data_IF_730225635447
#
_entry.id   IF_730225635447
#
_cell.length_a   1.000
_cell.length_b   1.000
_cell.length_c   1.000
_cell.angle_alpha   90.00
_cell.angle_beta   90.00
_cell.angle_gamma   90.00
#
_symmetry.space_group_name_H-M   'P 1'
#
loop_
_entity.id
_entity.type
_entity.pdbx_description
1 polymer ?
#
# COMPACT_ATOMS: atom_id res chain seq x y z
N UNK A 1 4.60 -23.19 -9.39
CA UNK A 1 4.28 -21.52 -9.77
C UNK A 1 4.77 -20.73 -8.67
N UNK A 2 5.18 -19.25 -8.61
CA UNK A 2 5.60 -18.64 -7.55
C UNK A 2 4.46 -17.43 -7.04
N UNK A 3 3.60 -17.17 -6.43
CA UNK A 3 2.70 -16.35 -5.68
C UNK A 3 3.51 -14.89 -6.00
N UNK A 4 2.88 -13.65 -7.00
CA UNK A 4 3.53 -12.23 -7.08
C UNK A 4 2.06 -11.91 -6.31
N UNK A 5 2.78 -10.47 -6.07
CA UNK A 5 1.96 -9.56 -4.81
C UNK A 5 2.24 -8.05 -5.65
N UNK A 6 1.36 -7.88 -6.82
CA UNK A 6 0.93 -6.56 -7.72
C UNK A 6 0.44 -5.16 -6.98
N UNK A 7 1.22 -4.54 -6.93
CA UNK A 7 0.88 -2.98 -6.13
C UNK A 7 0.68 -2.20 -7.08
N UNK A 8 -0.40 -1.68 -7.09
CA UNK A 8 -0.88 -0.78 -8.14
C UNK A 8 -0.50 0.98 -8.16
N UNK A 9 -0.19 1.42 -8.77
CA UNK A 9 -0.21 3.20 -8.49
C UNK A 9 -1.45 3.90 -9.00
N UNK A 10 -2.04 4.80 -8.28
CA UNK A 10 -3.64 4.84 -8.45
C UNK A 10 -3.05 6.44 -7.64
N UNK A 11 -3.99 7.51 -8.57
CA UNK A 11 -3.77 9.14 -8.44
C UNK A 11 -4.37 8.97 -7.20
N UNK A 12 -5.68 8.83 -7.05
CA UNK A 12 -6.86 8.80 -6.19
C UNK A 12 -6.43 8.01 -4.98
N UNK A 13 -5.31 7.09 -4.67
CA UNK A 13 -4.92 7.07 -3.38
C UNK A 13 -4.35 8.24 -2.45
N UNK A 14 -4.25 7.96 -1.24
CA UNK A 14 -3.80 9.22 -0.39
C UNK A 14 -2.37 8.48 -0.30
N UNK A 15 -1.49 9.68 -0.14
CA UNK A 15 0.06 9.07 0.12
C UNK A 15 -0.04 8.89 1.94
N UNK A 16 -0.38 9.53 2.32
CA UNK A 16 -0.23 9.37 3.82
C UNK A 16 -1.01 8.86 4.25
N UNK A 17 -1.71 8.26 5.72
CA UNK A 17 -2.93 7.31 6.25
C UNK A 17 -3.66 8.94 6.21
N UNK A 18 -5.05 8.50 6.50
CA UNK A 18 -6.23 9.31 6.04
C UNK A 18 -8.01 8.44 6.67
N UNK A 19 -8.06 9.20 7.15
CA UNK A 19 -9.24 8.64 7.61
C UNK A 19 -10.97 8.47 6.91
N UNK A 20 -10.48 9.24 5.72
CA UNK A 20 -11.49 8.74 4.53
C UNK A 20 -11.19 7.46 3.89
N UNK A 21 -11.99 6.88 3.80
CA UNK A 21 -12.75 5.33 3.23
C UNK A 21 -11.47 6.08 1.35
N UNK A 22 -10.67 4.61 1.10
CA UNK A 22 -10.36 4.83 -0.17
C UNK A 22 -11.06 4.00 -1.01
N UNK A 23 -10.61 4.27 -2.44
CA UNK A 23 -11.49 4.06 -3.40
C UNK A 23 -11.30 1.84 -3.46
N UNK A 24 -12.39 1.43 -3.64
CA UNK A 24 -12.32 -0.09 -3.91
C UNK A 24 -11.51 -0.70 -4.88
N UNK A 25 -10.39 -1.34 -4.41
CA UNK A 25 -9.23 -1.75 -5.08
C UNK A 25 -9.33 -3.40 -6.09
N UNK A 26 -10.41 -3.40 -6.01
CA UNK A 26 -11.12 -4.65 -6.74
C UNK A 26 -10.49 -6.06 -6.60
N UNK A 27 -9.31 -6.12 -5.33
CA UNK A 27 -7.97 -7.11 -4.99
C UNK A 27 -7.05 -7.01 -5.08
N UNK A 28 -6.85 -5.61 -5.59
CA UNK A 28 -5.33 -4.92 -5.92
C UNK A 28 -4.75 -4.25 -4.88
N UNK A 29 -3.39 -4.67 -4.25
CA UNK A 29 -2.93 -3.51 -3.66
C UNK A 29 -2.74 -2.10 -4.13
N UNK A 30 -3.57 -1.11 -3.69
CA UNK A 30 -3.53 0.56 -4.80
C UNK A 30 -2.27 1.31 -3.86
N UNK A 31 -1.43 1.90 -3.78
CA UNK A 31 -0.52 3.11 -3.40
C UNK A 31 -0.72 4.13 -3.94
N UNK A 32 -0.29 5.46 -3.88
CA UNK A 32 -0.29 6.55 -4.54
C UNK A 32 0.87 6.88 -5.18
N UNK A 33 0.58 7.34 -6.35
CA UNK A 33 2.16 7.51 -6.95
C UNK A 33 3.31 7.95 -6.74
N UNK A 34 3.27 8.52 -5.58
CA UNK A 34 4.28 9.37 -4.98
C UNK A 34 4.70 8.09 -3.58
N UNK A 35 4.37 7.40 -2.76
CA UNK A 35 4.43 5.97 -1.80
C UNK A 35 5.04 4.79 -3.10
N UNK A 36 4.33 5.17 -4.42
CA UNK A 36 5.24 4.19 -5.25
C UNK A 36 6.33 4.29 -4.98
N UNK A 37 7.12 5.45 -5.59
CA UNK A 37 8.70 5.71 -5.39
C UNK A 37 9.15 5.10 -3.77
N UNK A 38 8.27 5.72 -2.98
CA UNK A 38 9.20 5.51 -1.87
C UNK A 38 9.17 3.71 -1.55
N UNK A 39 7.87 3.07 -1.57
CA UNK A 39 8.13 1.62 -1.43
C UNK A 39 9.14 1.16 -2.54
N UNK A 40 9.15 1.34 -4.44
CA UNK A 40 9.61 0.75 -4.45
C UNK A 40 11.31 0.56 -4.74
N UNK A 41 11.92 1.75 -3.50
CA UNK A 41 13.21 2.25 -3.02
C UNK A 41 13.66 1.32 -2.21
N UNK A 42 12.50 0.74 -1.06
CA UNK A 42 12.50 -0.17 -0.15
C UNK A 42 12.44 -1.30 -0.57
N UNK A 43 11.36 -1.82 -1.55
CA UNK A 43 11.77 -3.08 -2.13
C UNK A 43 13.27 -3.48 -2.33
N UNK A 44 13.67 -2.78 -3.54
CA UNK A 44 14.64 -2.60 -4.07
C UNK A 44 15.85 -3.11 -3.30
N UNK A 45 16.15 -2.38 -2.11
CA UNK A 45 16.98 -2.51 -1.52
C UNK A 45 17.20 -3.20 -0.34
N UNK A 46 15.84 -4.26 -0.28
CA UNK A 46 15.60 -4.82 0.96
C UNK A 46 16.44 -6.33 0.98
N UNK A 47 17.23 -6.72 1.52
CA UNK A 47 18.06 -8.02 1.89
C UNK A 47 17.12 -9.35 2.81
N UNK A 48 15.57 -8.92 3.19
CA UNK A 48 14.64 -9.85 4.23
C UNK A 48 13.62 -9.37 3.44
N UNK A 49 13.00 -10.60 3.67
CA UNK A 49 11.61 -10.67 3.45
C UNK A 49 10.72 -9.53 4.24
N UNK A 50 9.89 -8.82 3.09
CA UNK A 50 9.32 -7.32 3.77
C UNK A 50 7.36 -8.12 4.26
N UNK A 51 7.28 -7.86 5.39
CA UNK A 51 5.93 -7.46 5.49
C UNK A 51 5.06 -6.30 5.11
N UNK A 52 4.19 -6.55 4.38
CA UNK A 52 3.50 -5.40 4.09
C UNK A 52 2.06 -5.27 4.78
N UNK A 53 1.67 -4.34 6.02
CA UNK A 53 0.54 -4.66 6.85
C UNK A 53 -0.61 -3.41 6.27
N UNK A 54 -1.77 -3.73 6.47
CA UNK A 54 -2.87 -3.16 6.23
C UNK A 54 -4.13 -3.18 6.63
N UNK A 55 -4.32 -2.31 7.69
CA UNK A 55 -5.48 -2.46 8.27
C UNK A 55 -6.46 -1.52 8.06
N UNK A 56 -7.61 -1.94 8.26
CA UNK A 56 -9.01 -1.03 8.36
C UNK A 56 -9.38 -0.16 9.45
N UNK A 57 -9.01 1.32 8.86
CA UNK A 57 -9.13 1.86 10.67
C UNK A 57 -10.45 2.37 10.50
N UNK A 58 -11.11 1.15 11.51
CA UNK A 58 -11.74 1.17 12.67
C UNK A 58 -11.61 2.04 13.54
N UNK A 59 -12.15 3.23 14.00
CA UNK A 59 -11.51 4.35 15.04
C UNK A 59 -11.14 3.96 16.50
N UNK A 60 -9.92 3.35 16.19
CA UNK A 60 -9.13 3.18 17.52
C UNK A 60 -9.47 4.54 17.95
N UNK A 61 -10.32 4.75 19.06
CA UNK A 61 -10.62 5.85 20.14
C UNK A 61 -9.50 5.40 21.37
N UNK A 62 -8.16 5.75 21.26
CA UNK A 62 -7.18 6.14 21.77
C UNK A 62 -7.90 7.00 22.97
#
# INVERSE_FOLDING_TARGET
>A
MKRAIVLHSYSDMPTEEDTFPVYLSLGCPMVSPTFFKVIEKYIKNSKKPIIIHAFYGSKIKL
#
